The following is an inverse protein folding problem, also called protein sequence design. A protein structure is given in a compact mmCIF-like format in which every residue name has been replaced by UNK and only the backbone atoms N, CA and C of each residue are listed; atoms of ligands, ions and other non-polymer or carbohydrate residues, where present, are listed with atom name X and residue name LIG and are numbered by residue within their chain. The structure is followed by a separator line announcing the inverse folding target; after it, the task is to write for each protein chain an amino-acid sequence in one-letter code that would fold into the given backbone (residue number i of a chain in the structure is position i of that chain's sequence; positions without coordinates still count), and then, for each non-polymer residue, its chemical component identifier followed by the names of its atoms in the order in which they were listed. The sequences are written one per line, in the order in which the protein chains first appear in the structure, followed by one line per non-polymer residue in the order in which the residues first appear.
data_IF_335844208746
#
_entry.id   IF_335844208746
#
_cell.length_a   1.000
_cell.length_b   1.000
_cell.length_c   1.000
_cell.angle_alpha   90.00
_cell.angle_beta   90.00
_cell.angle_gamma   90.00
#
_symmetry.space_group_name_H-M   'P 1'
#
loop_
_entity.id
_entity.type
_entity.pdbx_description
1 polymer ?
#
# COMPACT_ATOMS: atom_id res chain seq x y z
N UNK A 1 -7.21 23.59 5.01
CA UNK A 1 -8.65 23.19 4.57
C UNK A 1 -8.48 22.40 3.03
N UNK A 2 -7.52 22.74 2.19
CA UNK A 2 -7.88 22.28 0.90
C UNK A 2 -6.32 21.96 0.02
N UNK A 3 -5.15 21.84 1.47
CA UNK A 3 -4.06 21.13 0.74
C UNK A 3 -3.52 20.02 0.87
N UNK A 4 -4.63 19.11 1.77
CA UNK A 4 -4.14 17.81 2.03
C UNK A 4 -4.77 16.51 1.34
N UNK A 5 -6.26 17.35 1.12
CA UNK A 5 -7.07 16.90 0.08
C UNK A 5 -6.58 16.87 -1.50
N UNK A 6 -5.37 17.60 -1.99
CA UNK A 6 -4.79 17.58 -3.24
C UNK A 6 -3.91 16.55 -3.57
N UNK A 7 -3.09 16.13 -2.14
CA UNK A 7 -1.99 15.61 -2.66
C UNK A 7 -2.55 13.81 -2.31
N UNK A 8 -3.57 13.45 -1.82
CA UNK A 8 -4.50 12.20 -1.84
C UNK A 8 -4.77 12.14 -3.36
N UNK A 9 -5.31 13.18 -3.87
CA UNK A 9 -5.31 12.55 -5.54
C UNK A 9 -5.20 12.49 -6.40
N UNK A 10 -3.07 12.47 -6.25
CA UNK A 10 -2.80 11.73 -7.16
C UNK A 10 -1.64 10.94 -6.85
N UNK A 11 -1.75 10.20 -6.45
CA UNK A 11 -1.06 8.50 -6.07
C UNK A 11 -1.53 7.46 -7.20
N UNK A 12 -2.24 7.70 -7.85
CA UNK A 12 -3.42 7.02 -8.32
C UNK A 12 -2.51 7.42 -9.95
N UNK A 13 -1.70 6.39 -10.30
CA UNK A 13 -0.89 6.30 -11.36
C UNK A 13 -2.15 5.89 -12.67
N UNK A 14 -2.55 7.13 -12.86
CA UNK A 14 -3.46 7.08 -14.66
C UNK A 14 -2.55 6.97 -15.87
N UNK A 15 -1.40 6.00 -15.70
CA UNK A 15 -0.59 5.92 -16.82
C UNK A 15 -1.74 4.40 -17.51
N UNK A 16 -2.24 5.52 -18.91
CA UNK A 16 -2.63 3.62 -19.66
C UNK A 16 -1.74 3.08 -19.90
N UNK A 17 -1.52 1.80 -18.76
CA UNK A 17 -0.80 0.76 -18.90
C UNK A 17 -1.15 0.12 -20.01
N UNK A 18 -0.83 -0.25 -21.43
CA UNK A 18 -1.16 -0.71 -22.53
C UNK A 18 -1.12 -2.00 -22.07
N UNK A 19 -3.08 -2.01 -22.71
CA UNK A 19 -3.79 -3.34 -22.45
C UNK A 19 -2.66 -4.38 -22.64
N UNK A 20 -1.42 -5.40 -22.14
CA UNK A 20 -0.65 -6.28 -22.18
C UNK A 20 -1.99 -7.35 -21.71
N UNK A 21 -1.98 -8.15 -23.12
CA UNK A 21 -2.82 -9.52 -23.11
C UNK A 21 -2.70 -10.28 -21.64
N UNK A 22 -3.72 -10.33 -20.48
CA UNK A 22 -3.17 -10.75 -19.33
C UNK A 22 -2.67 -12.29 -19.21
N UNK A 23 -1.34 -12.52 -18.54
CA UNK A 23 -1.02 -13.64 -18.66
C UNK A 23 -1.87 -14.75 -18.14
N UNK A 24 -3.40 -14.26 -17.55
CA UNK A 24 -4.41 -15.33 -16.63
C UNK A 24 -5.40 -15.84 -18.10
N UNK A 25 -5.56 -15.29 -19.52
CA UNK A 25 -6.48 -15.07 -20.32
C UNK A 25 -6.52 -16.67 -20.96
N UNK A 26 -5.84 -17.27 -20.80
CA UNK A 26 -5.74 -19.24 -21.58
C UNK A 26 -5.30 -20.06 -20.08
N UNK A 27 -5.76 -19.31 -19.57
CA UNK A 27 -5.57 -20.59 -18.02
C UNK A 27 -6.82 -21.28 -18.07
N UNK A 28 -6.92 -22.56 -17.45
CA UNK A 28 -7.77 -23.34 -16.93
C UNK A 28 -7.98 -23.40 -15.42
N UNK A 29 -9.55 -23.09 -15.09
CA UNK A 29 -9.98 -23.03 -13.54
C UNK A 29 -8.69 -23.49 -12.68
N UNK A 30 -8.67 -25.10 -12.84
CA UNK A 30 -7.57 -25.98 -11.54
C UNK A 30 -6.13 -24.70 -12.36
N UNK A 31 -5.55 -24.64 -13.05
CA UNK A 31 -4.19 -24.26 -13.14
C UNK A 31 -4.13 -22.90 -12.91
N UNK A 32 -5.15 -22.10 -12.25
CA UNK A 32 -5.49 -20.90 -12.22
C UNK A 32 -5.61 -20.77 -10.27
N UNK A 33 -6.45 -21.72 -9.73
CA UNK A 33 -6.11 -21.97 -8.27
C UNK A 33 -5.00 -22.41 -8.16
N UNK A 34 -4.56 -23.36 -8.59
CA UNK A 34 -2.82 -23.81 -8.33
C UNK A 34 -1.81 -22.65 -8.36
N UNK A 35 -2.11 -21.64 -9.38
CA UNK A 35 -0.94 -20.94 -9.01
C UNK A 35 -1.53 -19.74 -7.71
N UNK A 36 -3.05 -19.65 -7.57
CA UNK A 36 -2.85 -18.87 -6.50
C UNK A 36 -2.97 -19.13 -5.35
N UNK A 37 -2.93 -20.33 -5.13
CA UNK A 37 -2.58 -21.19 -4.28
C UNK A 37 -1.00 -21.39 -3.54
N UNK A 38 -0.13 -20.73 -4.55
CA UNK A 38 1.42 -20.55 -4.37
C UNK A 38 1.77 -18.91 -3.86
N UNK A 39 2.01 -19.02 -2.04
CA UNK A 39 1.91 -18.15 -1.47
C UNK A 39 3.56 -17.63 -1.28
N UNK A 40 4.37 -18.86 -1.55
CA UNK A 40 5.72 -18.67 -1.06
C UNK A 40 7.06 -18.81 -2.40
N UNK A 41 7.70 -17.61 -2.84
CA UNK A 41 8.70 -17.24 -3.42
C UNK A 41 10.19 -17.15 -2.81
N UNK A 42 10.81 -18.83 -3.22
CA UNK A 42 11.76 -18.55 -2.19
C UNK A 42 11.69 -18.43 -0.73
N UNK A 43 12.84 -17.23 0.11
CA UNK A 43 12.28 -16.73 1.43
C UNK A 43 11.11 -15.93 1.51
N UNK A 44 10.44 -15.32 0.03
CA UNK A 44 9.72 -14.25 0.48
C UNK A 44 8.28 -15.10 0.44
N UNK A 45 7.66 -14.67 1.68
CA UNK A 45 6.25 -14.88 1.48
C UNK A 45 5.47 -13.67 1.48
N UNK A 46 4.12 -14.07 0.08
CA UNK A 46 3.53 -12.93 0.05
C UNK A 46 2.53 -13.02 1.22
N UNK A 47 1.62 -11.84 1.09
CA UNK A 47 0.03 -11.39 1.89
C UNK A 47 -0.58 -12.21 0.81
N UNK A 48 -1.99 -12.22 1.73
CA UNK A 48 -3.37 -12.80 0.89
C UNK A 48 -3.79 -11.65 0.09
N UNK A 49 -3.72 -10.47 -0.48
CA UNK A 49 -3.70 -9.72 -1.00
C UNK A 49 -3.20 -9.55 -2.32
N UNK A 50 -1.58 -9.72 -2.34
CA UNK A 50 -0.95 -10.06 -3.38
C UNK A 50 -1.07 -11.43 -4.18
N UNK A 51 -0.82 -11.82 -5.48
CA UNK A 51 -0.63 -12.41 -6.65
C UNK A 51 0.25 -12.23 -7.76
N UNK A 52 1.24 -12.33 -7.95
CA UNK A 52 2.47 -12.29 -9.41
C UNK A 52 1.88 -12.52 -10.25
N UNK A 53 2.01 -11.88 -11.71
CA UNK A 53 1.46 -13.05 -12.83
C UNK A 53 2.24 -14.51 -13.01
N UNK A 54 1.13 -14.83 -13.57
CA UNK A 54 1.15 -16.42 -13.78
C UNK A 54 2.59 -16.37 -14.81
N UNK A 55 3.21 -15.61 -15.35
CA UNK A 55 4.58 -16.04 -16.43
C UNK A 55 5.42 -15.63 -14.91
N UNK A 56 5.48 -15.00 -14.16
CA UNK A 56 6.64 -14.61 -13.30
C UNK A 56 7.72 -14.10 -13.37
N UNK A 57 7.43 -12.99 -14.53
CA UNK A 57 8.13 -12.36 -15.08
C UNK A 57 8.89 -10.99 -14.32
N UNK A 58 8.20 -11.50 -12.72
CA UNK A 58 9.10 -10.49 -11.56
C UNK A 58 8.83 -11.56 -10.40
N UNK A 59 10.36 -11.85 -9.48
CA UNK A 59 10.31 -12.59 -8.48
C UNK A 59 10.39 -11.77 -7.64
N UNK A 60 9.51 -11.78 -6.34
CA UNK A 60 8.99 -10.93 -5.39
C UNK A 60 10.15 -11.36 -4.63
N UNK A 61 11.05 -10.14 -3.62
CA UNK A 61 12.14 -10.22 -2.91
C UNK A 61 11.94 -8.82 -1.88
N UNK A 62 12.40 -8.98 -0.99
CA UNK A 62 12.60 -8.01 -0.01
C UNK A 62 13.95 -7.47 0.11
N UNK A 63 13.40 -5.66 0.47
CA UNK A 63 14.44 -4.66 -0.05
C UNK A 63 13.47 -3.20 -0.21
N UNK A 64 14.22 -2.51 -0.33
CA UNK A 64 13.91 -1.17 -0.30
C UNK A 64 14.96 -0.14 -1.81
N UNK A 65 13.73 0.90 -2.55
CA UNK A 65 14.34 1.56 -3.26
C UNK A 65 14.19 2.94 -2.91
N UNK A 66 15.24 3.94 -3.33
CA UNK A 66 14.65 5.53 -3.46
C UNK A 66 14.05 5.69 -4.41
N UNK A 67 13.54 6.59 -4.66
CA UNK A 67 12.52 7.36 -5.86
C UNK A 67 12.31 8.40 -5.43
N UNK A 68 11.61 9.37 -6.71
CA UNK A 68 11.44 10.75 -6.50
C UNK A 68 10.21 11.17 -7.15
N UNK A 69 9.25 11.53 -6.52
CA UNK A 69 7.99 11.71 -7.28
C UNK A 69 8.07 13.16 -7.60
N UNK A 70 7.30 13.50 -8.51
CA UNK A 70 7.27 15.00 -8.89
C UNK A 70 5.78 15.06 -8.97
N UNK A 71 5.75 16.22 -8.57
CA UNK A 71 3.83 16.70 -8.10
C UNK A 71 4.21 17.39 -9.75
N UNK A 72 3.28 17.20 -10.02
CA UNK A 72 2.29 17.98 -11.37
C UNK A 72 2.13 19.42 -11.73
N UNK A 73 1.43 19.41 -10.53
CA UNK A 73 1.02 21.02 -10.21
C UNK A 73 1.99 21.90 -9.94
N UNK A 74 3.04 21.44 -8.77
CA UNK A 74 3.82 22.57 -8.07
C UNK A 74 4.90 22.30 -8.74
N UNK A 75 5.40 21.74 -9.32
CA UNK A 75 6.55 21.17 -9.84
C UNK A 75 7.97 19.90 -8.88
N UNK A 76 7.47 20.13 -7.45
CA UNK A 76 8.29 19.90 -6.53
C UNK A 76 8.46 18.46 -6.26
N UNK A 77 9.80 18.41 -6.15
CA UNK A 77 10.46 16.74 -5.92
C UNK A 77 10.48 16.29 -4.88
N UNK A 78 9.58 15.38 -4.70
CA UNK A 78 9.43 14.41 -3.24
C UNK A 78 10.08 13.56 -3.10
N UNK A 79 11.61 13.07 -2.16
CA UNK A 79 12.01 12.26 -2.32
C UNK A 79 11.25 10.77 -1.61
N UNK A 80 11.16 9.75 -2.03
CA UNK A 80 10.43 8.17 -2.13
C UNK A 80 11.37 7.54 -1.45
N UNK A 81 10.93 6.60 -0.71
CA UNK A 81 11.48 5.59 0.24
C UNK A 81 10.63 4.08 -0.22
N UNK A 82 10.51 3.10 -1.17
CA UNK A 82 9.59 2.49 -1.28
C UNK A 82 10.54 0.95 -0.73
N UNK A 83 9.28 0.19 0.34
CA UNK A 83 10.01 -0.96 0.33
C UNK A 83 9.19 -2.18 0.77
N UNK A 84 9.77 -3.27 0.27
CA UNK A 84 9.24 -4.03 0.38
C UNK A 84 9.64 -5.68 1.55
N UNK A 85 8.92 -6.10 1.99
CA UNK A 85 9.02 -6.99 3.00
C UNK A 85 8.25 -8.22 2.81
N UNK A 86 9.15 -9.68 3.16
CA UNK A 86 8.04 -10.83 3.99
C UNK A 86 6.66 -10.46 4.77
N UNK A 87 5.61 -11.42 3.79
CA UNK A 87 4.48 -11.15 4.91
C UNK A 87 4.48 -11.29 6.39
N UNK A 88 5.68 -11.82 6.92
CA UNK A 88 6.20 -11.92 8.09
C UNK A 88 6.70 -10.91 9.26
N UNK A 89 6.79 -10.20 8.41
CA UNK A 89 7.83 -8.55 9.24
C UNK A 89 7.19 -7.36 8.22
N UNK A 90 6.30 -7.35 7.31
CA UNK A 90 6.13 -6.24 6.57
C UNK A 90 5.12 -5.49 7.27
N UNK A 91 4.16 -6.32 8.22
CA UNK A 91 3.60 -4.49 9.57
C UNK A 91 4.84 -4.35 10.57
N UNK A 92 5.40 -4.74 11.26
CA UNK A 92 6.53 -4.31 12.23
C UNK A 92 7.27 -3.45 11.52
N UNK A 93 7.69 -3.89 9.76
CA UNK A 93 8.45 -2.75 9.34
C UNK A 93 7.46 -1.19 9.45
N UNK A 94 6.12 -1.70 8.98
CA UNK A 94 5.52 -0.63 8.48
C UNK A 94 5.10 0.39 10.02
N UNK A 95 4.80 -0.32 11.23
CA UNK A 95 5.04 0.08 12.35
C UNK A 95 6.29 0.85 13.12
N UNK A 96 7.27 0.51 12.42
CA UNK A 96 8.55 1.38 13.14
C UNK A 96 8.86 2.07 11.98
N UNK A 97 8.31 1.83 11.06
CA UNK A 97 8.71 3.36 10.30
C UNK A 97 7.64 4.65 10.44
N UNK A 98 6.81 4.28 11.69
CA UNK A 98 5.79 5.42 12.16
C UNK A 98 6.86 6.52 12.85
N UNK A 99 7.96 5.75 13.18
CA UNK A 99 8.42 6.40 14.68
C UNK A 99 8.94 7.79 14.23
N UNK A 100 9.28 8.15 12.87
CA UNK A 100 9.73 9.30 12.49
C UNK A 100 8.99 10.65 12.19
N UNK A 101 7.63 9.94 12.45
CA UNK A 101 6.03 10.69 12.54
C UNK A 101 6.04 11.85 13.66
N UNK A 102 6.89 11.20 14.87
CA UNK A 102 6.41 11.80 15.87
C UNK A 102 5.66 11.59 17.11
N UNK A 103 4.81 12.25 17.89
CA UNK A 103 3.72 11.77 18.83
C UNK A 103 2.21 11.66 18.18
N UNK A 104 2.31 12.88 17.64
CA UNK A 104 1.16 12.70 17.00
C UNK A 104 0.87 13.12 16.09
N UNK A 105 -0.21 12.52 15.17
CA UNK A 105 -0.19 12.33 13.64
C UNK A 105 -1.84 12.08 12.89
N UNK A 106 -1.72 12.59 11.81
CA UNK A 106 -3.25 12.53 10.99
C UNK A 106 -3.02 11.24 10.19
N UNK A 107 -4.31 10.58 10.58
CA UNK A 107 -4.83 9.07 9.44
C UNK A 107 -5.76 8.83 8.40
N UNK A 108 -5.00 8.58 7.35
CA UNK A 108 -6.65 8.48 6.53
C UNK A 108 -6.16 7.02 6.33
N UNK A 109 -7.57 6.09 5.90
CA UNK A 109 -7.78 4.86 5.29
C UNK A 109 -8.65 4.98 4.52
N UNK A 110 -8.26 4.56 3.57
CA UNK A 110 -8.92 4.43 1.98
C UNK A 110 -9.62 2.94 1.91
N UNK A 111 -10.46 2.89 1.74
CA UNK A 111 -11.31 1.31 1.36
C UNK A 111 -11.68 1.65 -0.46
N UNK A 112 -11.67 0.20 -0.92
CA UNK A 112 -12.58 0.30 -2.28
C UNK A 112 -13.83 -0.98 -2.14
N UNK A 113 -13.70 -1.20 -0.29
CA UNK A 113 -15.05 -1.74 0.00
C UNK A 113 -17.01 -1.31 -0.96
N UNK A 114 -17.57 -2.28 -1.32
CA UNK A 114 -18.87 -1.84 -1.80
C UNK A 114 -18.70 -0.75 -2.76
N UNK A 115 -17.59 -0.61 -3.51
CA UNK A 115 -17.57 0.98 -4.50
C UNK A 115 -18.16 -0.13 -6.08
N UNK A 116 -19.18 0.54 -6.88
CA UNK A 116 -19.52 0.05 -8.02
C UNK A 116 -18.69 1.17 -8.58
N UNK A 117 -17.82 0.72 -10.05
CA UNK A 117 -17.01 1.36 -10.59
C UNK A 117 -15.41 2.18 -10.27
N UNK A 118 -14.69 1.86 -9.16
CA UNK A 118 -13.36 2.09 -8.95
C UNK A 118 -13.44 3.81 -8.26
N UNK A 119 -14.89 3.77 -7.40
CA UNK A 119 -14.60 4.66 -5.93
C UNK A 119 -13.59 3.85 -5.19
N UNK A 120 -13.35 4.93 -4.25
CA UNK A 120 -12.92 4.44 -2.36
C UNK A 120 -13.49 5.51 -1.58
N UNK A 121 -13.30 5.11 -0.31
CA UNK A 121 -13.99 5.86 0.59
C UNK A 121 -12.61 6.05 1.50
N UNK A 122 -12.47 7.56 2.01
CA UNK A 122 -11.91 8.17 2.47
C UNK A 122 -12.30 8.47 3.94
N UNK A 123 -11.86 7.97 5.01
CA UNK A 123 -11.86 7.96 6.29
C UNK A 123 -10.83 8.25 7.36
N UNK A 124 -10.76 10.05 7.54
CA UNK A 124 -9.98 10.64 8.63
C UNK A 124 -10.24 10.38 9.93
N UNK A 125 -8.59 10.65 10.32
CA UNK A 125 -8.52 10.80 12.17
C UNK A 125 -7.51 11.65 12.04
N UNK A 126 -7.97 12.91 12.55
CA UNK A 126 -6.86 13.75 12.70
C UNK A 126 -6.55 13.90 14.18
N UNK A 127 -5.06 14.30 14.54
CA UNK A 127 -4.72 14.45 15.99
C UNK A 127 -4.56 13.30 16.94
N UNK A 128 -4.41 12.03 16.55
CA UNK A 128 -4.43 10.70 17.16
C UNK A 128 -2.66 10.87 17.69
N UNK A 129 -2.53 10.26 18.74
CA UNK A 129 -1.17 9.97 19.74
C UNK A 129 -0.46 8.88 18.85
N UNK A 130 0.22 8.46 18.58
CA UNK A 130 0.86 7.66 17.59
C UNK A 130 1.20 6.38 18.81
N UNK A 131 1.33 6.00 19.54
CA UNK A 131 0.64 4.93 20.69
C UNK A 131 -0.21 4.19 20.75
N UNK A 132 -1.35 4.97 20.23
CA UNK A 132 -2.81 4.95 20.51
C UNK A 132 -3.19 4.20 18.63
N UNK A 133 -2.36 5.19 17.86
CA UNK A 133 -3.31 4.61 16.39
C UNK A 133 -2.01 2.99 16.44
N UNK A 134 -0.71 2.93 16.88
CA UNK A 134 -0.21 1.56 17.03
C UNK A 134 -0.59 0.34 17.15
N UNK A 135 -1.43 0.55 19.03
CA UNK A 135 -2.15 0.08 19.37
C UNK A 135 -3.20 -0.84 18.83
N UNK A 136 -4.03 0.44 18.28
CA UNK A 136 -5.58 -0.06 17.35
C UNK A 136 -4.70 -0.87 15.84
N UNK A 137 -3.56 -0.33 15.37
CA UNK A 137 -3.57 -1.08 14.33
C UNK A 137 -3.46 -2.61 14.27
N UNK A 138 -2.51 -3.00 15.49
CA UNK A 138 -2.28 -4.33 15.94
C UNK A 138 -3.69 -4.97 16.07
N UNK A 139 -4.97 -4.56 16.73
CA UNK A 139 -6.14 -5.12 16.62
C UNK A 139 -6.42 -5.23 15.43
N UNK A 140 -5.86 -4.99 13.99
CA UNK A 140 -6.50 -4.94 12.36
C UNK A 140 -5.80 -5.59 11.73
N UNK A 141 -3.72 -6.28 12.31
CA UNK A 141 -3.16 -6.83 11.00
C UNK A 141 -3.78 -7.46 10.06
N UNK A 142 -4.02 -8.56 10.15
CA UNK A 142 -4.76 -9.45 9.50
C UNK A 142 -5.61 -8.66 8.35
N UNK A 143 -6.34 -7.71 8.43
CA UNK A 143 -6.99 -6.82 7.62
C UNK A 143 -6.62 -5.69 6.65
N UNK A 144 -5.53 -5.62 7.79
CA UNK A 144 -4.62 -4.51 6.75
C UNK A 144 -3.70 -5.20 6.09
N UNK A 145 -3.21 -6.31 6.35
CA UNK A 145 -1.70 -7.26 5.56
C UNK A 145 -2.70 -8.34 4.76
N UNK A 146 -4.27 -9.24 4.48
CA UNK A 146 -5.17 -9.81 3.59
C UNK A 146 -5.68 -9.22 2.63
N UNK A 147 -6.49 -7.93 3.43
CA UNK A 147 -7.71 -7.41 2.28
C UNK A 147 -7.32 -7.10 0.73
N UNK A 148 -6.58 -6.28 0.35
CA UNK A 148 -6.18 -6.13 -1.02
C UNK A 148 -6.84 -4.76 -0.99
N UNK A 149 -7.99 -4.44 -0.34
CA UNK A 149 -8.62 -3.65 -0.67
C UNK A 149 -9.09 -2.28 0.26
N UNK A 150 -7.73 -2.33 1.21
CA UNK A 150 -7.46 -1.10 2.50
C UNK A 150 -6.16 -0.95 2.24
N UNK A 151 -6.04 0.78 2.46
CA UNK A 151 -4.61 1.13 2.20
C UNK A 151 -4.81 2.56 3.33
N UNK A 152 -3.82 2.15 3.76
CA UNK A 152 -3.57 3.40 5.12
C UNK A 152 -2.33 4.80 4.95
N UNK A 153 -2.85 5.81 5.20
CA UNK A 153 -1.54 6.80 4.94
C UNK A 153 -1.56 7.62 6.43
N UNK A 154 -0.43 7.25 7.04
CA UNK A 154 -0.25 8.41 8.02
C UNK A 154 0.67 9.20 8.21
N UNK A 155 0.27 10.10 8.19
CA UNK A 155 1.38 11.97 7.82
C UNK A 155 1.38 12.64 9.42
N UNK A 156 2.11 13.53 9.40
CA UNK A 156 2.82 13.99 10.18
C UNK A 156 2.02 16.02 10.02
N UNK A 157 1.44 16.03 11.08
CA UNK A 157 0.26 17.08 10.98
C UNK A 157 1.72 18.44 10.59
N UNK A 158 2.38 18.53 11.01
CA UNK A 158 3.39 19.93 10.97
C UNK A 158 5.11 19.60 9.83
N UNK A 159 5.41 18.27 9.39
CA UNK A 159 6.75 18.11 8.64
C UNK A 159 5.36 17.52 7.42
N UNK A 160 6.17 17.54 6.25
CA UNK A 160 5.88 17.22 5.34
C UNK A 160 6.43 15.65 5.25
N UNK A 161 6.33 14.81 5.74
CA UNK A 161 6.48 13.16 6.39
C UNK A 161 5.28 12.34 6.14
N UNK A 162 5.17 11.36 5.51
CA UNK A 162 4.00 10.30 5.93
C UNK A 162 4.68 9.04 5.52
N UNK A 163 4.03 7.86 5.71
CA UNK A 163 3.81 6.56 5.69
C UNK A 163 3.43 6.41 5.09
N UNK A 164 3.07 5.45 3.91
CA UNK A 164 1.90 5.12 3.31
C UNK A 164 2.05 2.92 3.56
N UNK A 165 1.17 2.28 3.79
CA UNK A 165 0.68 1.00 3.70
C UNK A 165 -0.17 0.62 2.48
N UNK A 166 0.19 0.15 1.56
CA UNK A 166 -0.77 -0.40 0.68
C UNK A 166 -0.20 -1.47 0.22
N UNK A 167 -1.00 -2.62 -0.41
CA UNK A 167 -0.49 -3.92 -0.66
C UNK A 167 -1.13 -4.20 -2.50
#
# INVERSE_FOLDING_TARGET
MGFLQRMIKSTYRDEPAQRARSSFANLSETQLEEHLAIARYGSFLLTDAVRPSFNLDVVPSAGFRRESYKDGETGVTIPVLMAAESRERLFDLFIDLLDPLGEVVDVVLETSHDTDAGGHRDLCREQIDLPILKSTLYDFEDLLLDDGCTGIAVLNPKIPLEVQFDE
#
